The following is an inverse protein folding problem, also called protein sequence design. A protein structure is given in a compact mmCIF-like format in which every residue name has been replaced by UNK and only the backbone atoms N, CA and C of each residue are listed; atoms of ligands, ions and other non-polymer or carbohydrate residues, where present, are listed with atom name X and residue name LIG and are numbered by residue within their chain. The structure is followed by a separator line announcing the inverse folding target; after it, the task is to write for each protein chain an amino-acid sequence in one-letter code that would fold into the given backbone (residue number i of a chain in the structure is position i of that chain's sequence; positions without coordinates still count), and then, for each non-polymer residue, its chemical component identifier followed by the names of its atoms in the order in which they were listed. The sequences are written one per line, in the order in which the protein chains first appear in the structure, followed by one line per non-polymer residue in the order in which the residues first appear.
data_IF_723975479110
#
_entry.id   IF_723975479110
#
_cell.length_a   1.000
_cell.length_b   1.000
_cell.length_c   1.000
_cell.angle_alpha   90.00
_cell.angle_beta   90.00
_cell.angle_gamma   90.00
#
_symmetry.space_group_name_H-M   'P 1'
#
loop_
_entity.id
_entity.type
_entity.pdbx_description
1 polymer ?
#
# COMPACT_ATOMS: atom_id res chain seq x y z
N UNK A 1 -32.53 -45.98 14.47
CA UNK A 1 -31.54 -44.59 14.42
C UNK A 1 -29.33 -45.37 14.36
N UNK A 2 -29.70 -45.47 12.90
CA UNK A 2 -28.26 -46.14 12.48
C UNK A 2 -27.40 -44.90 12.93
N UNK A 3 -26.38 -45.57 13.73
CA UNK A 3 -24.91 -44.24 13.71
C UNK A 3 -24.04 -44.96 13.05
N UNK A 4 -23.77 -44.00 11.62
CA UNK A 4 -22.48 -45.34 11.00
C UNK A 4 -21.23 -44.48 11.90
N UNK A 5 -20.66 -45.74 12.35
CA UNK A 5 -19.25 -45.66 13.43
C UNK A 5 -18.32 -44.97 11.96
N UNK A 6 -17.92 -43.76 12.24
CA UNK A 6 -16.80 -43.26 11.55
C UNK A 6 -15.85 -44.46 11.88
N UNK A 7 -14.84 -44.69 10.86
CA UNK A 7 -13.61 -45.68 10.86
C UNK A 7 -12.49 -44.80 11.35
N UNK A 8 -11.53 -45.06 12.09
CA UNK A 8 -10.50 -44.25 12.53
C UNK A 8 -9.29 -43.91 11.37
N UNK A 9 -9.68 -43.75 9.90
CA UNK A 9 -9.24 -43.55 8.39
C UNK A 9 -10.12 -42.52 8.57
N UNK A 10 -10.94 -42.68 8.26
CA UNK A 10 -12.13 -41.47 8.17
C UNK A 10 -12.20 -40.21 8.97
N UNK A 11 -11.93 -40.01 10.82
CA UNK A 11 -11.10 -39.47 11.23
C UNK A 11 -9.52 -38.73 11.13
N UNK A 12 -8.75 -39.56 10.71
CA UNK A 12 -7.24 -39.00 10.51
C UNK A 12 -7.64 -38.04 9.27
N UNK A 13 -8.21 -38.34 8.11
CA UNK A 13 -8.47 -37.56 6.85
C UNK A 13 -8.93 -36.40 6.99
N UNK A 14 -9.96 -36.30 8.10
CA UNK A 14 -10.59 -34.85 8.07
C UNK A 14 -10.00 -34.14 9.83
N UNK A 15 -8.69 -34.79 10.28
CA UNK A 15 -7.79 -34.30 11.02
C UNK A 15 -6.68 -33.42 10.29
N UNK A 16 -6.03 -34.68 9.26
CA UNK A 16 -5.43 -33.67 8.11
C UNK A 16 -5.83 -32.83 7.07
N UNK A 17 -6.90 -32.61 6.87
CA UNK A 17 -7.41 -31.94 6.20
C UNK A 17 -7.63 -30.63 7.41
N UNK A 18 -8.25 -30.65 8.27
CA UNK A 18 -8.21 -29.88 9.02
C UNK A 18 -7.36 -28.70 9.57
N UNK A 19 -5.88 -29.45 9.62
CA UNK A 19 -4.46 -29.00 9.60
C UNK A 19 -4.10 -28.61 8.45
N UNK A 20 -4.19 -28.88 6.93
CA UNK A 20 -4.40 -28.24 6.21
C UNK A 20 -4.87 -26.78 5.75
N UNK A 21 -5.60 -26.71 6.12
CA UNK A 21 -6.27 -25.92 6.00
C UNK A 21 -6.27 -24.41 7.99
N UNK A 22 -6.19 -25.02 8.72
CA UNK A 22 -5.86 -24.08 9.69
C UNK A 22 -4.38 -23.98 9.49
N UNK A 23 -4.26 -22.53 9.08
CA UNK A 23 -3.01 -21.61 9.21
C UNK A 23 -3.10 -21.95 10.34
N UNK A 24 -1.69 -21.74 11.35
CA UNK A 24 -1.69 -21.88 13.08
C UNK A 24 -1.58 -20.25 12.95
N UNK A 25 -2.66 -19.74 13.94
CA UNK A 25 -2.58 -18.48 14.62
C UNK A 25 -1.48 -18.02 15.14
N UNK A 26 -0.52 -18.00 14.40
CA UNK A 26 0.59 -16.96 14.67
C UNK A 26 0.28 -16.22 16.38
N UNK A 27 0.90 -16.53 17.34
CA UNK A 27 0.86 -15.57 18.47
C UNK A 27 1.20 -14.13 17.61
N UNK A 28 0.74 -13.38 18.59
CA UNK A 28 1.41 -11.56 18.15
C UNK A 28 3.07 -11.08 18.14
N UNK A 29 3.15 -11.85 18.86
CA UNK A 29 4.61 -11.84 19.46
C UNK A 29 5.74 -12.08 18.35
N UNK A 30 5.40 -13.13 17.78
CA UNK A 30 6.31 -13.63 16.55
C UNK A 30 7.32 -12.82 15.60
N UNK A 31 7.64 -13.07 15.83
CA UNK A 31 8.91 -12.37 15.04
C UNK A 31 8.83 -13.30 13.36
N UNK A 32 8.49 -11.90 12.17
CA UNK A 32 7.99 -12.45 10.80
C UNK A 32 8.97 -12.03 9.67
N UNK A 33 10.03 -11.24 10.50
CA UNK A 33 11.22 -10.71 9.77
C UNK A 33 12.07 -9.76 10.17
N UNK A 34 13.01 -9.01 9.73
CA UNK A 34 13.59 -8.04 10.38
C UNK A 34 13.81 -6.95 9.61
N UNK A 35 14.26 -5.88 9.70
CA UNK A 35 14.50 -4.75 9.00
C UNK A 35 15.71 -4.23 9.53
N UNK A 36 16.57 -3.87 8.16
CA UNK A 36 18.37 -3.30 8.62
C UNK A 36 18.37 -2.01 8.62
N UNK A 37 17.00 -0.93 8.87
CA UNK A 37 17.07 0.53 8.93
C UNK A 37 16.12 0.95 9.53
N UNK A 38 15.38 2.04 10.32
CA UNK A 38 13.96 2.36 10.58
C UNK A 38 13.22 2.45 10.04
N UNK A 39 12.01 2.21 10.17
CA UNK A 39 10.80 2.24 8.74
C UNK A 39 10.47 3.59 9.15
N UNK A 40 10.15 4.66 8.68
CA UNK A 40 9.56 5.73 9.31
C UNK A 40 7.94 5.70 8.57
N UNK A 41 7.34 5.02 9.66
CA UNK A 41 5.78 5.24 9.58
C UNK A 41 5.07 6.18 10.22
N UNK A 42 5.84 7.76 10.87
CA UNK A 42 5.33 8.31 11.77
C UNK A 42 4.57 9.73 10.80
N UNK A 43 3.61 9.49 11.64
CA UNK A 43 2.40 10.52 10.90
C UNK A 43 2.81 11.40 10.35
N UNK A 44 3.77 12.79 11.03
CA UNK A 44 4.09 13.72 10.41
C UNK A 44 5.06 13.87 9.08
N UNK A 45 5.27 12.31 9.26
CA UNK A 45 6.18 12.55 8.33
C UNK A 45 5.33 11.71 6.54
N UNK A 46 5.02 10.86 6.47
CA UNK A 46 4.31 10.16 5.74
C UNK A 46 2.72 10.46 5.24
N UNK A 47 2.24 11.63 5.51
CA UNK A 47 1.02 12.50 5.15
C UNK A 47 2.29 13.80 4.59
N UNK A 48 3.03 14.63 4.90
CA UNK A 48 3.48 15.33 4.38
C UNK A 48 5.02 15.13 3.53
N UNK A 49 5.76 14.43 2.93
CA UNK A 49 7.00 14.02 2.57
C UNK A 49 7.26 12.63 2.57
N UNK A 50 7.92 12.12 1.60
CA UNK A 50 8.51 10.59 1.06
C UNK A 50 8.71 10.26 2.24
N UNK A 51 8.59 8.67 2.27
CA UNK A 51 9.50 8.06 3.51
C UNK A 51 9.70 7.16 3.26
N UNK A 52 10.65 6.21 3.57
CA UNK A 52 10.78 4.75 3.38
C UNK A 52 9.85 3.76 3.30
N UNK A 53 9.30 3.90 4.45
CA UNK A 53 8.05 2.67 4.41
C UNK A 53 7.07 2.87 3.43
N UNK A 54 6.54 4.20 3.56
CA UNK A 54 5.57 4.75 2.53
C UNK A 54 6.05 3.77 0.97
N UNK A 55 7.43 4.21 0.61
CA UNK A 55 8.34 3.74 -0.43
C UNK A 55 7.81 2.24 -0.49
N UNK A 56 8.23 1.02 0.72
CA UNK A 56 8.04 0.05 0.86
C UNK A 56 6.40 -0.09 0.70
N UNK A 57 5.76 0.49 0.87
CA UNK A 57 4.20 0.29 0.66
C UNK A 57 4.08 -0.01 -0.71
N UNK A 58 4.34 1.08 -1.44
CA UNK A 58 3.54 1.56 -2.51
C UNK A 58 4.79 0.29 -3.74
N UNK A 59 5.85 -0.04 -3.26
CA UNK A 59 6.50 -1.21 -3.58
C UNK A 59 6.10 -2.61 -3.90
N UNK A 60 5.28 -2.66 -2.58
CA UNK A 60 5.07 -4.17 -2.49
C UNK A 60 3.59 -3.86 -3.13
N UNK A 61 2.68 -3.09 -3.12
CA UNK A 61 1.76 -3.10 -3.95
C UNK A 61 1.76 -2.88 -5.38
N UNK A 62 2.74 -2.17 -6.30
CA UNK A 62 3.18 -2.20 -7.31
C UNK A 62 3.51 -3.68 -8.16
N UNK A 63 4.65 -4.40 -7.18
CA UNK A 63 5.06 -5.70 -7.12
C UNK A 63 4.18 -6.57 -7.55
N UNK A 64 3.18 -6.93 -6.73
CA UNK A 64 1.77 -7.64 -6.35
C UNK A 64 1.54 -7.72 -7.36
N UNK A 65 0.77 -6.64 -7.99
CA UNK A 65 -0.13 -6.03 -8.70
C UNK A 65 0.21 -6.24 -9.98
N UNK A 66 1.39 -5.83 -10.19
CA UNK A 66 1.95 -5.90 -11.85
C UNK A 66 1.65 -4.67 -12.65
N UNK A 67 0.99 -3.38 -11.41
CA UNK A 67 0.76 -2.34 -12.04
C UNK A 67 1.66 -1.16 -12.69
N UNK A 68 1.42 -0.08 -13.47
CA UNK A 68 2.79 0.98 -13.70
C UNK A 68 2.61 1.87 -12.74
N UNK A 69 1.77 1.65 -12.19
CA UNK A 69 2.04 2.53 -11.15
C UNK A 69 1.16 2.49 -9.07
N UNK A 70 1.79 2.75 -8.35
CA UNK A 70 1.01 2.14 -7.53
C UNK A 70 1.27 3.23 -6.50
N UNK A 71 -0.17 3.84 -5.35
CA UNK A 71 -0.10 4.79 -4.78
C UNK A 71 -0.99 4.43 -3.28
N UNK A 72 -0.38 5.14 -2.47
CA UNK A 72 -1.01 4.64 -1.14
C UNK A 72 -1.17 5.95 0.11
N UNK A 73 -2.21 6.25 0.56
CA UNK A 73 -2.75 7.14 1.67
C UNK A 73 -1.71 7.07 2.87
N UNK A 74 -0.96 8.48 2.78
CA UNK A 74 -0.29 8.20 4.44
C UNK A 74 -1.31 8.16 5.96
N UNK A 75 -2.77 8.23 5.06
CA UNK A 75 -3.63 7.96 6.35
C UNK A 75 -3.69 6.38 6.36
N UNK A 76 -2.75 5.52 5.70
CA UNK A 76 -3.67 4.06 5.81
C UNK A 76 -2.33 3.36 6.38
N UNK A 77 -1.06 4.49 6.83
CA UNK A 77 0.15 3.49 7.63
C UNK A 77 -0.16 4.14 8.56
N UNK A 78 -0.22 3.23 9.85
CA UNK A 78 -0.23 3.45 10.90
C UNK A 78 0.58 3.62 12.18
N UNK A 79 2.28 3.01 11.78
CA UNK A 79 3.10 3.10 12.96
C UNK A 79 4.48 2.74 11.85
N UNK A 80 5.44 3.46 12.98
CA UNK A 80 7.08 3.11 12.47
C UNK A 80 7.02 1.33 12.81
N UNK A 81 8.29 0.85 12.09
CA UNK A 81 8.72 0.13 12.78
C UNK A 81 10.38 0.57 13.66
N UNK A 82 10.77 -0.47 13.97
CA UNK A 82 12.36 0.37 15.09
C UNK A 82 13.08 -0.38 14.19
N UNK A 83 15.12 -0.57 14.13
CA UNK A 83 15.41 -1.50 13.36
C UNK A 83 15.76 -2.74 14.31
N UNK A 84 16.11 -3.83 13.61
CA UNK A 84 15.39 -5.33 14.03
C UNK A 84 14.34 -5.92 13.82
N UNK A 85 14.08 -6.52 14.82
CA UNK A 85 13.16 -7.56 14.69
C UNK A 85 11.86 -6.74 14.12
N UNK A 86 10.82 -6.98 13.51
CA UNK A 86 9.73 -6.82 13.33
C UNK A 86 8.50 -8.09 13.59
N UNK A 87 7.70 -7.93 14.52
CA UNK A 87 6.31 -9.10 14.78
C UNK A 87 5.32 -9.05 14.28
N UNK A 88 4.87 -9.83 14.43
CA UNK A 88 3.49 -9.56 13.64
C UNK A 88 2.27 -8.58 14.16
N UNK A 89 2.36 -8.35 15.61
CA UNK A 89 1.76 -7.20 16.13
C UNK A 89 1.92 -5.98 15.40
N UNK A 90 3.51 -5.80 15.31
CA UNK A 90 4.18 -4.31 14.90
C UNK A 90 3.42 -4.84 13.35
N UNK A 91 3.80 -5.45 12.49
CA UNK A 91 3.18 -5.36 11.11
C UNK A 91 1.72 -5.39 11.30
N UNK A 92 1.00 -5.44 11.75
CA UNK A 92 -0.61 -5.28 11.83
C UNK A 92 -1.25 -3.80 12.58
N UNK A 93 -0.18 -3.40 13.53
CA UNK A 93 -0.33 -2.30 13.67
C UNK A 93 0.07 -1.22 12.65
N UNK A 94 0.89 -1.64 11.33
CA UNK A 94 1.56 -0.47 10.54
C UNK A 94 0.33 -0.23 9.80
N UNK A 95 -0.17 -1.55 9.16
CA UNK A 95 -1.53 -1.79 8.32
C UNK A 95 -2.48 -2.25 8.87
N UNK A 96 -3.10 -1.49 9.54
CA UNK A 96 -3.77 -2.05 10.45
C UNK A 96 -5.27 -2.19 9.79
N UNK A 97 -6.05 -1.74 8.68
CA UNK A 97 -7.08 -1.43 8.05
C UNK A 97 -7.46 -2.95 7.45
N UNK A 98 -6.59 -3.69 6.69
CA UNK A 98 -7.09 -4.95 6.00
C UNK A 98 -7.65 -4.90 5.12
N UNK A 99 -7.16 -4.04 4.19
CA UNK A 99 -7.99 -2.99 3.28
C UNK A 99 -7.89 -4.32 1.60
N UNK A 100 -8.87 -4.31 1.10
CA UNK A 100 -8.39 -5.31 -0.13
C UNK A 100 -7.74 -4.16 -1.14
N UNK A 101 -6.54 -4.68 -2.21
CA UNK A 101 -5.47 -4.08 -3.21
C UNK A 101 -6.47 -4.41 -4.34
N UNK A 102 -6.75 -2.87 -5.39
CA UNK A 102 -7.40 -2.82 -6.76
C UNK A 102 -6.46 -2.50 -7.09
N UNK A 103 -7.17 -2.69 -8.56
CA UNK A 103 -6.31 -1.69 -9.95
C UNK A 103 -7.04 -1.39 -10.74
N UNK A 104 -7.10 0.19 -11.06
CA UNK A 104 -7.93 1.41 -11.52
C UNK A 104 -7.04 1.22 -13.24
N UNK A 105 -7.57 1.86 -14.36
CA UNK A 105 -7.01 2.29 -14.82
C UNK A 105 -7.38 3.44 -15.38
N UNK A 106 -6.22 3.97 -15.58
CA UNK A 106 -6.40 5.85 -15.22
C UNK A 106 -5.25 6.44 -16.56
N UNK A 107 -6.26 7.64 -17.07
CA UNK A 107 -5.49 8.55 -17.89
C UNK A 107 -4.27 9.17 -17.02
N UNK A 108 -3.88 9.81 -17.85
CA UNK A 108 -2.64 10.96 -17.08
C UNK A 108 -3.50 11.75 -16.58
N UNK A 109 -4.06 12.54 -17.46
CA UNK A 109 -4.84 13.89 -16.54
C UNK A 109 -5.72 12.92 -14.88
N UNK A 110 -6.39 11.84 -15.26
CA UNK A 110 -6.77 11.57 -13.57
C UNK A 110 -5.65 11.45 -12.82
N UNK A 111 -4.96 10.99 -13.10
CA UNK A 111 -3.22 10.93 -12.31
C UNK A 111 -2.89 12.18 -11.52
N UNK A 112 -2.91 13.23 -12.43
CA UNK A 112 -2.63 14.53 -12.03
C UNK A 112 -3.73 14.75 -11.51
N UNK A 113 -4.81 14.61 -11.63
CA UNK A 113 -6.19 15.25 -10.57
C UNK A 113 -5.65 14.53 -9.37
N UNK A 114 -5.35 13.31 -9.63
CA UNK A 114 -5.58 12.32 -7.96
C UNK A 114 -4.07 13.31 -7.31
N UNK A 115 -2.97 13.03 -7.72
CA UNK A 115 -1.95 13.30 -7.18
C UNK A 115 -2.21 15.34 -6.44
N UNK A 116 -2.22 15.98 -7.54
CA UNK A 116 -3.32 17.29 -7.19
C UNK A 116 -3.77 17.44 -5.81
N UNK A 117 -4.69 16.34 -5.71
CA UNK A 117 -5.69 16.42 -4.41
C UNK A 117 -4.85 15.94 -3.11
N UNK A 118 -4.13 14.65 -3.61
CA UNK A 118 -3.02 14.14 -2.49
C UNK A 118 -2.42 15.80 -1.65
N UNK A 119 -1.91 16.67 -2.60
CA UNK A 119 -1.22 17.64 -2.19
C UNK A 119 -1.84 18.53 -1.89
N UNK A 120 -3.11 18.48 -1.95
CA UNK A 120 -4.15 20.17 -1.67
C UNK A 120 -3.96 20.67 -0.42
N UNK A 121 -3.82 20.06 1.17
CA UNK A 121 -3.77 20.61 2.12
C UNK A 121 -2.07 20.95 2.76
N UNK A 122 -1.24 20.54 1.98
CA UNK A 122 -0.24 20.84 2.35
C UNK A 122 0.54 22.05 2.50
N UNK A 123 0.95 22.27 3.73
CA UNK A 123 1.72 21.58 4.79
C UNK A 123 1.02 20.60 6.28
N UNK A 124 -0.16 20.96 6.23
CA UNK A 124 -1.24 20.47 7.34
C UNK A 124 -0.66 18.74 6.67
N UNK A 125 -0.84 17.97 7.66
CA UNK A 125 -0.82 16.89 8.39
C UNK A 125 -2.04 15.86 8.26
N UNK A 126 -2.44 16.06 6.64
CA UNK A 126 -3.73 15.15 6.25
C UNK A 126 -3.86 13.91 5.46
N UNK A 127 -4.26 12.89 5.84
CA UNK A 127 -4.31 11.44 5.74
C UNK A 127 -4.28 11.44 4.07
N UNK A 128 -4.50 12.04 3.52
CA UNK A 128 -4.45 12.05 1.92
C UNK A 128 -3.43 12.28 1.03
N UNK A 129 -2.27 12.54 1.96
CA UNK A 129 -1.09 12.80 0.99
C UNK A 129 -0.48 11.60 0.48
N UNK A 130 -0.26 11.64 -0.48
CA UNK A 130 0.09 10.15 -1.11
C UNK A 130 1.14 9.50 -1.18
N UNK A 131 1.59 8.34 -0.61
CA UNK A 131 3.45 7.73 -1.05
C UNK A 131 3.11 6.72 -2.69
N UNK A 132 4.30 6.95 -3.46
CA UNK A 132 4.08 6.41 -4.38
C UNK A 132 5.09 5.84 -4.97
N UNK A 133 5.00 5.04 -5.94
CA UNK A 133 6.09 3.55 -6.49
C UNK A 133 5.61 4.10 -7.98
N UNK A 134 6.57 3.50 -8.97
CA UNK A 134 6.80 3.66 -10.35
C UNK A 134 6.51 4.90 -10.92
N UNK A 135 6.43 5.47 -10.33
CA UNK A 135 6.26 7.38 -10.08
C UNK A 135 6.81 8.06 -9.53
N UNK A 136 7.61 9.40 -10.09
CA UNK A 136 8.15 10.59 -9.39
C UNK A 136 7.61 11.79 -9.63
N UNK A 137 6.94 12.53 -8.70
CA UNK A 137 6.61 13.84 -9.16
C UNK A 137 7.15 14.74 -8.07
N UNK A 138 6.78 16.33 -9.01
CA UNK A 138 7.25 17.46 -8.20
C UNK A 138 6.22 18.05 -8.21
N UNK A 139 5.72 18.86 -6.78
CA UNK A 139 5.02 19.87 -6.32
C UNK A 139 5.45 21.12 -5.81
N UNK A 140 5.10 22.42 -6.06
CA UNK A 140 5.04 23.50 -5.85
C UNK A 140 3.54 24.12 -5.12
N UNK A 141 4.29 23.94 -3.55
CA UNK A 141 3.32 24.53 -2.59
C UNK A 141 2.55 26.10 -2.36
N UNK A 142 3.10 26.87 -2.62
CA UNK A 142 3.07 28.15 -3.11
C UNK A 142 2.07 28.56 -4.35
N UNK A 143 1.55 27.86 -4.89
CA UNK A 143 0.67 27.83 -6.20
C UNK A 143 -0.61 27.06 -5.22
N UNK A 144 -1.69 27.47 -5.89
CA UNK A 144 -2.68 27.50 -5.55
C UNK A 144 -3.48 25.75 -5.87
N UNK A 145 -4.06 25.28 -4.67
CA UNK A 145 -4.33 23.67 -4.73
C UNK A 145 -4.82 23.85 -6.20
N UNK A 146 -4.95 22.13 -6.78
CA UNK A 146 -5.15 21.68 -8.02
C UNK A 146 -4.39 22.57 -9.16
N UNK A 147 -2.98 23.13 -8.74
CA UNK A 147 -2.30 23.75 -9.68
C UNK A 147 -0.85 23.41 -9.20
N UNK A 148 -0.34 22.76 -7.85
CA UNK A 148 0.29 22.54 -7.38
C UNK A 148 1.45 21.63 -7.72
N UNK A 149 1.31 20.39 -8.75
CA UNK A 149 2.08 19.36 -9.20
C UNK A 149 2.55 19.74 -10.26
N UNK A 150 3.85 19.95 -10.78
CA UNK A 150 4.12 20.69 -12.11
C UNK A 150 4.77 19.42 -12.96
N UNK A 151 5.82 18.57 -12.14
CA UNK A 151 5.92 17.77 -13.21
C UNK A 151 5.73 16.10 -12.52
N UNK A 152 5.48 15.08 -13.69
CA UNK A 152 5.09 13.52 -13.30
C UNK A 152 5.58 12.97 -14.23
N UNK A 153 6.56 12.04 -13.76
CA UNK A 153 7.48 11.00 -14.02
C UNK A 153 6.82 9.49 -14.18
N UNK A 154 6.80 8.87 -14.79
CA UNK A 154 6.71 7.23 -15.01
C UNK A 154 8.19 6.55 -15.77
N UNK A 155 8.39 5.88 -14.67
CA UNK A 155 9.97 5.53 -14.72
C UNK A 155 10.93 6.66 -15.55
N UNK A 156 11.52 6.21 -16.46
CA UNK A 156 12.05 7.56 -16.88
C UNK A 156 11.67 8.73 -17.62
N UNK A 157 10.47 8.68 -18.33
CA UNK A 157 9.74 9.31 -18.90
C UNK A 157 8.54 10.08 -18.66
N UNK A 158 8.52 11.93 -19.31
CA UNK A 158 7.44 12.41 -18.34
C UNK A 158 6.45 11.92 -18.92
N UNK A 159 5.13 11.44 -18.03
CA UNK A 159 3.94 11.14 -18.25
C UNK A 159 3.35 12.12 -19.04
N UNK A 160 2.83 11.42 -19.71
CA UNK A 160 1.69 11.65 -20.96
C UNK A 160 0.44 12.05 -20.71
N UNK A 161 -0.44 13.12 -20.78
CA UNK A 161 -1.46 13.42 -20.45
C UNK A 161 -3.23 12.33 -20.48
N UNK A 162 -2.85 11.96 -22.15
CA UNK A 162 -3.70 11.10 -22.58
C UNK A 162 -3.62 9.87 -22.67
N UNK A 163 -2.15 9.40 -21.95
CA UNK A 163 -2.40 8.08 -21.95
C UNK A 163 -2.98 7.31 -20.98
N UNK A 164 -3.38 5.97 -21.09
CA UNK A 164 -3.55 5.56 -20.11
C UNK A 164 -2.75 4.12 -18.78
N UNK A 165 -2.63 4.29 -18.08
CA UNK A 165 -1.80 3.58 -16.94
C UNK A 165 -3.00 2.76 -16.29
N UNK A 166 -2.26 1.30 -15.51
CA UNK A 166 -2.43 0.75 -14.58
C UNK A 166 -2.01 1.56 -13.62
N UNK A 167 -3.58 1.60 -12.44
CA UNK A 167 -2.47 1.80 -11.09
C UNK A 167 -3.33 1.07 -10.26
N UNK A 168 -2.61 0.98 -8.73
CA UNK A 168 -2.97 -0.07 -7.97
C UNK A 168 -2.88 1.11 -6.62
N UNK A 169 -3.88 0.96 -5.88
CA UNK A 169 -3.99 1.34 -4.69
C UNK A 169 -4.84 0.26 -3.64
N UNK A 170 -5.38 1.02 -2.43
CA UNK A 170 -6.13 0.11 -1.74
C UNK A 170 -7.98 1.18 -2.02
N UNK A 171 -8.75 -0.58 -1.41
CA UNK A 171 -10.21 0.04 -1.80
C UNK A 171 -11.16 1.27 -1.40
N UNK A 172 -10.30 1.67 0.05
CA UNK A 172 -10.72 2.66 0.72
C UNK A 172 -10.69 3.95 -0.09
N UNK A 173 -9.51 4.29 -0.86
CA UNK A 173 -9.04 5.11 -1.85
C UNK A 173 -9.88 5.24 -3.44
N UNK A 174 -10.32 3.98 -3.53
CA UNK A 174 -10.73 3.69 -5.27
C UNK A 174 -12.23 3.56 -5.04
N UNK A 175 -12.77 3.82 -3.59
CA UNK A 175 -14.52 4.28 -3.15
C UNK A 175 -14.48 5.53 -2.39
N UNK A 176 -13.60 6.60 -2.67
CA UNK A 176 -13.53 7.30 -2.75
C UNK A 176 -13.50 8.38 -1.50
N UNK A 177 -13.06 7.18 -0.62
CA UNK A 177 -12.41 7.84 0.83
C UNK A 177 -11.39 8.70 0.54
N UNK A 178 -10.74 9.55 1.92
CA UNK A 178 -10.12 10.64 1.80
C UNK A 178 -10.47 12.09 0.54
N UNK A 179 -11.88 12.34 0.14
CA UNK A 179 -11.91 12.70 -0.97
C UNK A 179 -11.80 12.45 -2.67
N UNK A 180 -11.06 11.48 -2.20
CA UNK A 180 -10.71 10.61 -3.50
C UNK A 180 -11.51 10.74 -4.83
N UNK A 181 -12.71 11.76 -4.74
CA UNK A 181 -13.98 10.88 -5.73
C UNK A 181 -13.55 11.46 -6.88
N UNK A 182 -12.19 12.03 -7.63
CA UNK A 182 -11.95 11.35 -8.69
C UNK A 182 -11.44 10.49 -9.38
N UNK A 183 -11.37 9.44 -8.33
CA UNK A 183 -11.09 8.02 -8.65
C UNK A 183 -12.49 7.08 -9.17
N UNK A 184 -13.42 7.53 -8.35
CA UNK A 184 -14.82 7.07 -8.74
C UNK A 184 -15.35 7.03 -10.40
N UNK A 185 -14.84 7.39 -11.14
CA UNK A 185 -14.88 7.22 -12.79
C UNK A 185 -13.72 6.57 -13.40
N UNK A 186 -12.98 5.95 -12.78
CA UNK A 186 -11.94 4.95 -13.46
C UNK A 186 -12.56 3.69 -13.00
N UNK A 187 -12.14 3.17 -14.29
CA UNK A 187 -12.39 1.76 -14.40
C UNK A 187 -11.80 0.66 -13.50
N UNK A 188 -12.02 -0.05 -12.68
CA UNK A 188 -11.60 -0.86 -11.83
C UNK A 188 -11.39 -2.32 -12.54
N UNK A 189 -10.37 -2.52 -12.91
CA UNK A 189 -9.88 -3.69 -13.68
C UNK A 189 -9.77 -5.07 -13.09
N UNK A 190 -9.27 -4.70 -11.58
CA UNK A 190 -8.94 -6.28 -10.75
C UNK A 190 -9.04 -5.71 -9.10
N UNK A 191 -9.41 -6.42 -8.25
CA UNK A 191 -9.52 -6.75 -7.03
C UNK A 191 -8.52 -8.40 -6.67
N UNK A 192 -7.38 -7.73 -6.34
CA UNK A 192 -6.61 -8.90 -5.72
C UNK A 192 -6.76 -9.53 -4.42
N UNK A 193 -6.17 -10.80 -4.56
CA UNK A 193 -6.58 -11.80 -3.37
C UNK A 193 -6.06 -11.58 -1.80
N UNK A 194 -5.14 -10.68 -1.75
CA UNK A 194 -4.48 -10.18 -0.42
C UNK A 194 -5.29 -9.15 -0.26
N UNK A 195 -5.52 -8.61 1.06
CA UNK A 195 -5.23 -7.59 1.76
C UNK A 195 -3.56 -6.93 2.06
N UNK A 196 -4.26 -5.70 2.14
CA UNK A 196 -2.67 -4.51 2.52
C UNK A 196 -1.65 -5.41 3.62
N UNK A 197 -2.77 -5.78 4.84
CA UNK A 197 -1.93 -6.21 5.95
C UNK A 197 -1.52 -8.02 5.19
N UNK A 198 -1.88 -8.35 4.68
CA UNK A 198 -1.65 -9.82 4.63
C UNK A 198 -0.55 -9.71 3.06
N UNK A 199 -0.09 -8.71 2.39
CA UNK A 199 0.51 -8.51 1.45
C UNK A 199 2.00 -8.25 2.36
N UNK A 200 1.44 -7.16 3.38
CA UNK A 200 2.72 -6.79 4.17
C UNK A 200 3.75 -7.62 4.68
N UNK A 201 2.74 -8.06 5.86
CA UNK A 201 3.15 -9.47 6.35
C UNK A 201 4.05 -10.67 5.60
N UNK A 202 3.40 -11.02 3.91
CA UNK A 202 3.86 -12.04 3.69
C UNK A 202 5.49 -11.56 2.51
N UNK A 203 5.08 -9.93 2.62
CA UNK A 203 6.21 -9.22 1.99
C UNK A 203 7.65 -9.50 2.78
N UNK A 204 6.87 -8.64 4.19
CA UNK A 204 8.36 -8.85 5.34
C UNK A 204 9.14 -10.32 5.43
N UNK A 205 7.99 -11.84 5.41
CA UNK A 205 8.88 -13.06 5.67
C UNK A 205 9.70 -13.32 4.35
N UNK A 206 9.09 -13.11 2.90
CA UNK A 206 9.90 -13.02 2.13
C UNK A 206 11.24 -12.08 1.78
N UNK A 207 11.59 -11.04 2.21
CA UNK A 207 12.15 -10.46 1.81
C UNK A 207 13.05 -9.70 3.03
N UNK A 208 12.99 -10.46 4.29
CA UNK A 208 13.87 -10.11 5.65
C UNK A 208 15.45 -10.56 5.04
N UNK A 209 16.13 -9.21 5.40
CA UNK A 209 16.12 -8.20 6.04
C UNK A 209 15.46 -6.84 5.17
N UNK A 210 14.69 -6.16 5.13
CA UNK A 210 14.02 -4.67 4.68
C UNK A 210 15.40 -3.67 4.47
N UNK A 211 15.19 -2.88 3.49
CA UNK A 211 16.15 -2.10 3.65
C UNK A 211 15.35 -0.96 2.22
N UNK A 212 14.50 -0.83 2.56
CA UNK A 212 13.82 0.66 1.74
C UNK A 212 14.28 1.70 1.84
N UNK A 213 14.42 2.72 0.85
CA UNK A 213 15.41 3.66 0.50
C UNK A 213 14.27 5.29 0.40
N UNK A 214 14.44 6.40 0.72
CA UNK A 214 13.64 7.49 0.12
C UNK A 214 14.83 8.19 -1.50
N UNK A 215 14.19 7.82 -2.04
CA UNK A 215 14.51 7.81 -4.00
C UNK A 215 14.20 8.94 -4.37
N UNK A 216 13.50 10.24 -3.55
CA UNK A 216 13.26 11.19 -4.30
C UNK A 216 12.05 11.46 -5.31
N UNK A 217 11.39 10.47 -5.09
CA UNK A 217 9.92 10.23 -5.78
C UNK A 217 8.97 11.11 -5.38
N UNK A 218 8.88 11.75 -4.30
CA UNK A 218 8.50 13.02 -4.45
C UNK A 218 9.15 14.45 -3.37
N UNK A 219 8.68 15.24 -4.49
CA UNK A 219 9.93 16.38 -4.50
C UNK A 219 8.73 17.79 -4.37
N UNK A 220 9.70 18.31 -3.10
CA UNK A 220 8.28 19.98 -3.05
C UNK A 220 9.83 20.79 -3.40
N UNK A 221 9.16 21.38 -4.61
CA UNK A 221 10.55 22.77 -5.59
C UNK A 221 9.89 24.36 -4.36
N UNK A 222 10.55 25.08 -4.69
CA UNK A 222 10.18 26.33 -3.98
C UNK A 222 10.32 27.36 -5.12
#
# INVERSE_FOLDING_TARGET
MNGKKLTLATVAIALALFALTATPLLALDTVIGETGIMLNGERQHVRTQETNLGNLVADMTREYTGADIAVWNGGGIRASAGLGEITLEGAMEIMAFNNEIVALEMTGNQIKAMLEHGVSSFPEVSGKFLQVSGLRFLFDPSRPAGQRVQEIYVGSAPMEPGRTYVVATNEFLAAGGDDYTMLGDAEQIEIFDLTDQQLFIRYIQQNSPLFPMVEGRIVVIR
#
